data_IF_330478788247
#
_entry.id   IF_330478788247
#
_cell.length_a   1.000
_cell.length_b   1.000
_cell.length_c   1.000
_cell.angle_alpha   90.00
_cell.angle_beta   90.00
_cell.angle_gamma   90.00
#
_symmetry.space_group_name_H-M   'P 1'
#
loop_
_entity.id
_entity.type
_entity.pdbx_description
1 polymer ?
#
# COMPACT_ATOMS: atom_id res chain seq x y z
N UNK A 1 3.35 24.90 -17.25
CA UNK A 1 2.38 23.99 -17.48
C UNK A 1 2.31 23.05 -16.22
N UNK A 2 1.14 23.62 -15.74
CA UNK A 2 0.51 22.66 -14.77
C UNK A 2 0.09 20.79 -14.84
N UNK A 3 1.27 20.22 -14.83
CA UNK A 3 0.60 18.94 -14.76
C UNK A 3 -0.52 18.75 -14.16
N UNK A 4 -1.84 18.06 -14.15
CA UNK A 4 -2.60 17.86 -13.15
C UNK A 4 -2.35 16.27 -12.80
N UNK A 5 -2.61 16.66 -11.21
CA UNK A 5 -2.72 15.20 -10.89
C UNK A 5 -4.11 14.60 -11.04
N UNK A 6 -3.76 13.58 -11.46
CA UNK A 6 -5.02 12.83 -11.56
C UNK A 6 -5.75 12.26 -10.78
N UNK A 7 -5.89 12.79 -10.00
CA UNK A 7 -7.30 12.33 -8.06
C UNK A 7 -7.23 10.81 -9.19
N UNK A 8 -7.04 10.00 -8.04
CA UNK A 8 -7.73 8.44 -8.21
C UNK A 8 -8.93 8.44 -8.55
N UNK A 9 -9.32 7.94 -9.48
CA UNK A 9 -10.49 7.56 -9.63
C UNK A 9 -11.18 6.37 -8.47
N UNK A 10 -12.05 6.55 -7.85
CA UNK A 10 -12.96 6.05 -7.11
C UNK A 10 -14.59 5.69 -7.02
N UNK A 11 -15.17 5.16 -6.53
CA UNK A 11 -16.29 5.12 -6.39
C UNK A 11 -16.53 4.37 -4.52
N UNK A 12 -17.83 4.73 -4.27
CA UNK A 12 -17.80 4.62 -2.99
C UNK A 12 -18.72 3.12 -2.69
N UNK A 13 -18.06 2.06 -2.04
CA UNK A 13 -18.76 0.89 -1.53
C UNK A 13 -19.04 1.05 -0.30
N UNK A 14 -20.35 0.61 0.24
CA UNK A 14 -20.99 0.82 1.52
C UNK A 14 -20.06 2.17 2.52
N UNK A 15 -19.93 3.12 1.82
CA UNK A 15 -19.83 4.33 2.04
C UNK A 15 -18.27 4.94 1.87
N UNK A 16 -17.33 4.03 1.92
CA UNK A 16 -15.50 3.90 1.90
C UNK A 16 -15.73 3.78 0.44
N UNK A 17 -14.48 5.25 -0.12
CA UNK A 17 -14.40 4.97 -1.62
C UNK A 17 -13.14 3.94 -1.90
N UNK A 18 -13.72 3.16 -2.65
CA UNK A 18 -12.63 2.09 -3.36
C UNK A 18 -12.13 2.67 -4.61
N UNK A 19 -11.02 2.29 -5.16
CA UNK A 19 -10.28 2.65 -6.25
C UNK A 19 -11.36 1.74 -7.46
N UNK A 20 -11.83 2.38 -8.39
CA UNK A 20 -12.44 2.24 -9.78
C UNK A 20 -11.96 2.04 -10.85
N UNK A 21 -10.95 1.23 -11.16
CA UNK A 21 -9.79 0.82 -12.00
C UNK A 21 -9.71 -0.59 -11.94
N UNK A 22 -8.23 -1.02 -12.40
CA UNK A 22 -7.55 -2.13 -12.75
C UNK A 22 -6.34 -2.10 -11.93
N UNK A 23 -5.75 -3.24 -12.07
CA UNK A 23 -4.05 -3.33 -11.23
C UNK A 23 -3.40 -2.51 -12.28
N UNK A 24 -3.12 -2.36 -13.39
CA UNK A 24 -2.32 -2.06 -14.47
C UNK A 24 -2.49 -0.40 -13.86
N UNK A 25 -3.58 0.30 -14.01
CA UNK A 25 -3.90 1.56 -13.55
C UNK A 25 -3.48 2.22 -11.99
N UNK A 26 -3.34 1.24 -11.12
CA UNK A 26 -3.06 1.38 -9.31
C UNK A 26 -1.09 1.24 -9.86
N UNK A 27 -0.72 0.40 -10.26
CA UNK A 27 0.66 0.55 -10.63
C UNK A 27 1.33 1.96 -11.39
N UNK A 28 0.79 2.39 -12.47
CA UNK A 28 1.07 3.82 -13.00
C UNK A 28 0.69 4.66 -12.06
N UNK A 29 -0.46 4.28 -10.84
CA UNK A 29 -0.27 5.96 -9.73
C UNK A 29 0.75 5.86 -9.02
N UNK A 30 1.36 4.29 -8.55
CA UNK A 30 2.35 4.21 -7.39
C UNK A 30 3.80 4.55 -7.99
N UNK A 31 4.53 4.32 -9.52
CA UNK A 31 5.27 4.43 -10.11
C UNK A 31 5.42 6.04 -10.69
N UNK A 32 4.60 6.78 -11.09
CA UNK A 32 4.48 7.80 -10.93
C UNK A 32 4.49 8.73 -9.59
N UNK A 33 3.95 8.36 -8.69
CA UNK A 33 3.95 8.80 -7.60
C UNK A 33 5.85 8.51 -7.13
N UNK A 34 6.55 7.57 -6.89
CA UNK A 34 7.71 7.37 -6.92
C UNK A 34 8.43 7.89 -7.84
N UNK A 35 8.05 8.19 -8.91
CA UNK A 35 9.20 9.39 -9.77
C UNK A 35 9.68 10.62 -10.23
N UNK A 36 8.10 11.30 -9.32
CA UNK A 36 7.92 12.58 -9.98
C UNK A 36 8.11 13.41 -8.34
N UNK A 37 8.65 13.00 -7.19
CA UNK A 37 9.08 13.52 -6.10
C UNK A 37 8.43 14.74 -5.47
N UNK A 38 6.56 14.40 -5.79
CA UNK A 38 5.67 15.75 -5.28
C UNK A 38 5.02 15.67 -4.32
N UNK A 39 5.33 14.35 -3.38
CA UNK A 39 4.12 14.51 -2.36
C UNK A 39 5.38 14.99 -1.08
N UNK A 40 4.39 15.68 -0.30
CA UNK A 40 5.02 16.05 0.78
C UNK A 40 4.83 15.02 1.96
N UNK A 41 3.89 14.36 1.83
CA UNK A 41 3.70 13.51 2.90
C UNK A 41 3.66 12.20 2.28
N UNK A 42 3.96 10.74 3.17
CA UNK A 42 3.82 9.24 2.57
C UNK A 42 1.87 9.26 2.03
N UNK A 43 2.36 8.06 1.08
CA UNK A 43 0.52 7.54 0.75
C UNK A 43 0.24 6.60 1.06
N UNK A 44 -0.67 6.50 2.28
CA UNK A 44 -1.19 4.77 2.05
C UNK A 44 -1.96 4.25 1.29
N UNK A 45 -1.72 2.99 1.00
CA UNK A 45 -2.52 1.80 -0.28
C UNK A 45 -2.91 0.73 0.72
N UNK A 46 -4.06 0.74 0.92
CA UNK A 46 -4.97 -0.69 1.37
C UNK A 46 -5.27 -1.57 0.14
N UNK A 47 -5.46 -2.90 0.54
CA UNK A 47 -5.91 -3.90 -0.22
C UNK A 47 -7.37 -4.58 0.91
N UNK A 48 -8.40 -3.58 0.23
CA UNK A 48 -9.57 -3.22 1.28
C UNK A 48 -10.43 -4.78 0.83
N UNK A 49 -10.45 -6.00 1.42
CA UNK A 49 -11.55 -6.84 0.91
C UNK A 49 -12.72 -7.02 1.91
N UNK A 50 -13.85 -7.94 1.78
CA UNK A 50 -14.95 -7.71 2.33
C UNK A 50 -14.99 -7.85 3.80
N UNK A 51 -14.11 -8.51 4.39
CA UNK A 51 -13.53 -8.03 5.98
C UNK A 51 -13.21 -6.79 6.68
N UNK A 52 -12.47 -6.25 5.76
CA UNK A 52 -11.94 -4.70 5.77
C UNK A 52 -13.27 -3.79 5.62
N UNK A 53 -13.94 -4.22 4.83
CA UNK A 53 -14.97 -3.23 4.47
C UNK A 53 -16.32 -3.53 5.69
N UNK A 54 -16.67 -4.28 6.33
CA UNK A 54 -17.47 -5.06 7.14
C UNK A 54 -17.04 -4.56 8.53
N UNK A 55 -15.54 -4.53 8.82
CA UNK A 55 -15.24 -4.01 10.04
C UNK A 55 -14.88 -2.38 9.79
N UNK A 56 -14.85 -2.06 9.43
CA UNK A 56 -15.28 -0.23 8.84
C UNK A 56 -16.62 -0.19 9.07
N UNK A 57 -17.65 -0.85 9.00
CA UNK A 57 -18.80 -0.68 9.22
C UNK A 57 -19.08 -0.67 10.97
N UNK A 58 -18.64 -1.27 11.61
CA UNK A 58 -18.28 -1.70 12.97
C UNK A 58 -17.53 -0.38 14.00
N UNK A 59 -16.63 -0.01 13.25
CA UNK A 59 -15.23 0.51 14.25
C UNK A 59 -15.28 1.77 13.22
N UNK A 60 -15.61 2.76 13.47
CA UNK A 60 -15.95 4.46 13.12
C UNK A 60 -14.44 5.12 12.81
N UNK A 61 -13.40 4.50 13.79
CA UNK A 61 -11.98 5.01 13.84
C UNK A 61 -11.16 4.42 12.39
N UNK A 62 -11.30 2.95 12.77
CA UNK A 62 -10.95 2.22 11.31
C UNK A 62 -11.51 3.00 9.88
N UNK A 63 -13.02 2.98 9.77
CA UNK A 63 -13.49 3.89 8.45
C UNK A 63 -12.61 5.00 8.29
N UNK A 64 -12.75 6.04 9.51
CA UNK A 64 -11.79 7.37 9.09
C UNK A 64 -10.23 7.07 8.72
N UNK A 65 -9.45 5.74 9.71
CA UNK A 65 -8.47 5.75 8.73
C UNK A 65 -8.91 5.35 7.37
N UNK A 66 -9.26 4.46 6.53
CA UNK A 66 -9.58 3.86 5.62
C UNK A 66 -10.07 5.27 4.44
N UNK A 67 -11.18 6.51 4.92
CA UNK A 67 -11.17 7.17 4.29
C UNK A 67 -9.88 8.18 3.65
N UNK A 68 -9.15 8.06 4.99
CA UNK A 68 -7.70 8.59 4.61
C UNK A 68 -6.62 8.48 4.09
N UNK A 69 -6.45 7.36 3.62
CA UNK A 69 -5.80 6.13 2.57
C UNK A 69 -6.11 6.86 0.99
N UNK A 70 -4.66 7.20 0.56
CA UNK A 70 -4.91 7.46 -0.72
C UNK A 70 -5.39 6.54 -1.88
N UNK A 71 -5.17 5.21 -1.75
CA UNK A 71 -6.22 4.22 -2.48
C UNK A 71 -6.75 3.11 -1.38
N UNK A 72 -7.69 2.37 -1.56
CA UNK A 72 -8.38 1.12 -1.25
C UNK A 72 -8.42 0.38 -2.45
N UNK A 73 -7.41 -0.24 -2.65
CA UNK A 73 -7.70 -1.29 -3.72
C UNK A 73 -8.79 -2.42 -3.20
N UNK A 74 -9.90 -2.51 -4.40
CA UNK A 74 -10.72 -3.58 -4.05
C UNK A 74 -10.44 -5.19 -4.26
N UNK A 75 -9.99 -5.43 -3.21
CA UNK A 75 -9.30 -7.33 -2.56
C UNK A 75 -10.71 -8.23 -2.26
N UNK A 76 -11.99 -8.47 -3.65
CA UNK A 76 -12.56 -8.66 -3.66
C UNK A 76 -13.48 -8.59 -4.37
N UNK A 77 -14.11 -9.72 -5.30
CA UNK A 77 -15.13 -9.55 -6.09
C UNK A 77 -16.25 -8.94 -5.28
N UNK A 78 -16.97 -9.23 -4.42
CA UNK A 78 -18.05 -8.32 -4.36
C UNK A 78 -18.53 -7.07 -4.13
N UNK A 79 -17.03 -5.96 -3.97
CA UNK A 79 -16.96 -4.89 -4.23
C UNK A 79 -16.92 -4.58 -5.14
N UNK A 80 -16.32 -5.15 -6.29
CA UNK A 80 -15.97 -4.94 -7.82
C UNK A 80 -17.97 -4.74 -8.23
N UNK A 81 -18.62 -5.81 -7.60
CA UNK A 81 -19.84 -6.27 -8.42
C UNK A 81 -20.86 -4.68 -8.14
N UNK A 82 -20.76 -4.22 -6.76
CA UNK A 82 -21.29 -3.07 -6.00
C UNK A 82 -21.07 -1.78 -6.73
N UNK A 83 -19.17 -1.79 -7.34
CA UNK A 83 -18.76 -0.40 -7.54
C UNK A 83 -19.45 -0.27 -9.49
N UNK A 84 -19.01 -1.48 -9.69
CA UNK A 84 -19.87 -1.70 -11.46
C UNK A 84 -21.06 -1.48 -10.94
N UNK A 85 -21.97 -1.93 -10.30
CA UNK A 85 -23.40 -1.20 -10.36
C UNK A 85 -23.44 0.10 -9.90
N UNK A 86 -22.82 0.70 -9.45
CA UNK A 86 -22.46 2.14 -9.18
C UNK A 86 -22.29 2.92 -10.18
N UNK A 87 -22.03 2.41 -11.45
CA UNK A 87 -21.14 2.73 -12.48
C UNK A 87 -19.90 3.32 -12.73
N UNK A 88 -19.03 2.59 -11.45
CA UNK A 88 -17.50 2.28 -12.11
C UNK A 88 -17.18 1.33 -12.89
N UNK A 89 -17.79 1.23 -14.26
CA UNK A 89 -17.89 -0.14 -14.92
C UNK A 89 -16.22 -0.48 -15.86
N UNK A 90 -15.27 -0.05 -14.90
CA UNK A 90 -13.78 0.02 -15.53
C UNK A 90 -13.40 -0.86 -14.26
N UNK A 91 -13.57 -0.95 -13.03
CA UNK A 91 -13.75 -1.45 -12.04
C UNK A 91 -13.39 -2.84 -12.06
N UNK A 92 -11.76 -3.12 -11.46
CA UNK A 92 -11.15 -4.83 -11.32
C UNK A 92 -11.43 -5.25 -9.94
N UNK A 93 -11.26 -6.35 -9.80
CA UNK A 93 -10.78 -6.97 -8.40
C UNK A 93 -8.75 -6.46 -8.56
N UNK A 94 -8.22 -6.03 -7.19
CA UNK A 94 -7.13 -5.60 -7.18
C UNK A 94 -6.51 -6.65 -6.02
N UNK A 95 -6.17 -7.93 -6.04
CA UNK A 95 -5.84 -8.83 -4.99
C UNK A 95 -4.27 -8.59 -4.70
N UNK A 96 -4.58 -8.29 -3.60
CA UNK A 96 -2.63 -7.89 -2.98
C UNK A 96 -1.62 -8.09 -3.06
N UNK A 97 -1.80 -9.93 -3.29
CA UNK A 97 -0.83 -10.33 -3.64
C UNK A 97 -0.40 -9.86 -5.39
N UNK A 98 -0.67 -10.07 -6.29
CA UNK A 98 -1.21 -9.68 -7.39
C UNK A 98 -0.41 -8.11 -8.13
N UNK A 99 -1.16 -7.08 -6.86
CA UNK A 99 -0.99 -5.57 -6.90
C UNK A 99 0.71 -5.90 -6.36
N UNK A 100 0.92 -6.08 -5.47
CA UNK A 100 2.83 -6.86 -4.93
C UNK A 100 3.49 -7.14 -6.38
N UNK A 101 3.21 -8.45 -6.79
CA UNK A 101 3.99 -8.82 -8.00
C UNK A 101 3.76 -8.03 -9.04
N UNK A 102 2.70 -7.35 -9.59
CA UNK A 102 2.44 -5.94 -10.57
C UNK A 102 3.92 -4.91 -10.29
N UNK A 103 3.75 -3.92 -9.21
CA UNK A 103 4.55 -3.32 -8.49
C UNK A 103 5.79 -3.63 -8.91
N UNK A 104 6.59 -4.82 -8.30
CA UNK A 104 7.74 -5.48 -8.40
C UNK A 104 8.12 -5.74 -9.76
N UNK A 105 7.42 -6.21 -11.00
CA UNK A 105 7.54 -6.31 -11.93
C UNK A 105 8.26 -5.06 -12.57
N UNK A 106 6.98 -4.26 -12.61
CA UNK A 106 7.09 -2.43 -13.11
C UNK A 106 7.93 -1.49 -12.87
N UNK A 107 8.52 -1.86 -11.76
CA UNK A 107 9.74 -1.30 -10.80
C UNK A 107 11.04 -1.87 -11.20
N UNK A 108 11.57 -3.31 -11.93
CA UNK A 108 12.64 -3.85 -11.77
C UNK A 108 13.53 -2.94 -12.38
N UNK A 109 13.33 -2.42 -13.21
CA UNK A 109 14.05 -1.68 -14.22
C UNK A 109 14.05 0.55 -13.94
N UNK A 110 13.25 0.03 -13.02
CA UNK A 110 13.13 1.73 -12.38
C UNK A 110 14.33 1.64 -11.70
N UNK A 111 14.90 3.31 -10.92
CA UNK A 111 15.23 3.45 -10.05
C UNK A 111 14.46 3.70 -8.95
N UNK A 112 13.41 2.75 -8.65
CA UNK A 112 12.02 3.04 -7.21
C UNK A 112 12.87 1.76 -6.30
N UNK A 113 13.19 2.20 -5.03
CA UNK A 113 13.32 1.42 -3.90
C UNK A 113 12.29 0.79 -2.89
N UNK A 114 12.63 0.30 -2.75
CA UNK A 114 11.35 -0.88 -1.86
C UNK A 114 12.18 -1.32 -0.33
N UNK A 115 11.35 -1.17 0.80
CA UNK A 115 11.37 -1.50 1.73
C UNK A 115 10.40 -2.50 2.77
N UNK A 116 10.53 -3.83 2.96
CA UNK A 116 10.09 -4.93 3.25
C UNK A 116 9.98 -4.68 5.05
N UNK A 117 8.50 -4.71 5.62
CA UNK A 117 8.24 -4.15 7.08
C UNK A 117 7.40 -5.54 7.33
N UNK A 118 7.70 -6.35 7.83
CA UNK A 118 6.83 -7.88 8.69
C UNK A 118 7.45 -8.88 8.33
N UNK A 119 6.20 -10.16 8.96
CA UNK A 119 6.79 -11.01 8.67
C UNK A 119 8.08 -11.63 10.18
N UNK A 120 7.93 -13.03 10.38
CA UNK A 120 8.95 -13.49 11.26
C UNK A 120 10.09 -13.21 10.62
N UNK A 121 11.25 -13.48 11.61
CA UNK A 121 12.79 -12.72 10.94
C UNK A 121 13.30 -13.81 10.49
N UNK A 122 14.09 -13.14 9.43
CA UNK A 122 14.80 -13.94 8.24
C UNK A 122 13.21 -13.68 7.15
N UNK A 123 12.13 -13.78 7.17
CA UNK A 123 10.89 -13.65 6.27
C UNK A 123 11.28 -12.91 5.36
N UNK A 124 11.41 -11.29 5.63
CA UNK A 124 11.44 -10.13 5.26
C UNK A 124 12.65 -10.66 4.20
N UNK A 125 14.12 -10.77 4.58
CA UNK A 125 15.33 -11.16 3.77
C UNK A 125 14.67 -12.02 2.80
N UNK A 126 14.17 -13.80 3.05
CA UNK A 126 13.84 -14.46 1.74
C UNK A 126 13.14 -13.92 0.69
N UNK A 127 12.18 -12.88 0.92
CA UNK A 127 11.36 -12.01 -0.22
C UNK A 127 11.92 -11.37 -0.59
N UNK A 128 13.07 -10.98 -0.23
CA UNK A 128 14.15 -9.90 -1.52
C UNK A 128 14.83 -10.68 -2.17
N UNK A 129 15.08 -11.76 -1.52
CA UNK A 129 15.88 -13.11 -2.42
C UNK A 129 14.70 -13.68 -3.87
N UNK A 130 13.50 -14.05 -2.95
CA UNK A 130 12.66 -14.13 -3.98
C UNK A 130 11.95 -13.31 -5.00
N UNK A 131 11.97 -11.95 -4.78
CA UNK A 131 11.59 -10.90 -5.58
C UNK A 131 13.29 -10.88 -6.35
N UNK A 132 13.76 -10.76 -6.11
CA UNK A 132 15.57 -10.56 -6.96
C UNK A 132 15.38 -12.06 -7.96
N UNK A 133 15.34 -13.16 -7.79
CA UNK A 133 15.34 -13.94 -8.74
C UNK A 133 13.96 -13.98 -9.73
N UNK A 134 12.69 -13.56 -9.33
CA UNK A 134 11.72 -14.37 -9.26
C UNK A 134 11.37 -12.91 -10.33
N UNK A 135 11.36 -12.00 -10.17
CA UNK A 135 10.84 -10.71 -10.97
C UNK A 135 11.97 -9.84 -11.45
N UNK A 136 13.38 -10.05 -11.01
CA UNK A 136 14.63 -9.45 -11.20
C UNK A 136 14.34 -8.15 -10.81
N UNK A 137 13.90 -7.82 -9.63
CA UNK A 137 13.91 -6.44 -8.98
C UNK A 137 14.70 -6.64 -7.81
N UNK A 138 15.84 -5.86 -7.99
CA UNK A 138 17.09 -5.88 -7.02
C UNK A 138 16.85 -4.85 -5.94
N UNK A 139 15.81 -3.78 -6.12
CA UNK A 139 16.54 -2.55 -5.60
C UNK A 139 15.31 -2.50 -4.13
N UNK A 140 15.58 -3.81 -3.43
CA UNK A 140 14.47 -3.70 -2.19
C UNK A 140 15.74 -3.57 -0.98
N UNK A 141 15.39 -2.17 -0.95
CA UNK A 141 17.04 -1.92 0.23
C UNK A 141 17.07 -1.62 1.70
N UNK A 142 15.67 -2.34 2.01
CA UNK A 142 15.97 -3.12 3.47
C UNK A 142 14.83 -3.80 3.91
N UNK A 143 15.03 -4.07 4.98
CA UNK A 143 13.90 -5.09 5.55
C UNK A 143 14.09 -5.21 7.38
N UNK A 144 12.43 -5.19 7.42
CA UNK A 144 12.39 -5.36 9.18
C UNK A 144 11.52 -6.08 9.45
N UNK A 145 11.63 -6.74 10.58
CA UNK A 145 10.44 -7.65 11.25
C UNK A 145 10.54 -6.58 12.72
N UNK A 146 9.11 -6.18 12.84
CA UNK A 146 8.46 -5.95 13.94
C UNK A 146 7.85 -6.71 14.90
N UNK A 147 7.88 -6.58 16.59
CA UNK A 147 8.32 -7.00 17.17
C UNK A 147 6.46 -7.85 17.49
N UNK A 148 5.95 -8.67 18.05
CA UNK A 148 4.79 -9.44 17.73
C UNK A 148 3.56 -8.57 18.85
N UNK A 149 4.14 -7.20 19.07
CA UNK A 149 3.39 -6.47 19.74
C UNK A 149 3.18 -4.97 19.45
N UNK A 150 2.55 -4.22 19.66
CA UNK A 150 2.38 -2.47 19.30
C UNK A 150 3.95 -2.19 19.51
N UNK A 151 4.09 -1.07 18.47
CA UNK A 151 5.64 -0.43 18.69
C UNK A 151 4.75 0.81 19.11
N UNK A 152 5.78 1.70 19.98
CA UNK A 152 5.87 2.69 21.23
C UNK A 152 6.11 3.73 19.78
N UNK A 153 6.37 4.74 19.82
CA UNK A 153 6.45 6.23 18.79
C UNK A 153 7.90 6.41 18.39
N UNK A 154 8.31 6.18 19.61
CA UNK A 154 9.69 6.26 19.21
C UNK A 154 10.44 5.09 18.72
N UNK A 155 9.91 4.09 18.91
CA UNK A 155 10.20 2.94 17.90
C UNK A 155 9.42 2.92 16.98
N UNK A 156 8.20 3.77 16.08
CA UNK A 156 8.01 4.03 14.87
C UNK A 156 8.94 5.03 14.65
N UNK A 157 9.17 6.07 15.51
CA UNK A 157 10.72 7.21 15.12
C UNK A 157 11.68 6.55 14.70
N UNK A 158 12.35 5.48 14.96
CA UNK A 158 13.47 4.46 14.82
C UNK A 158 13.00 4.14 13.53
N UNK A 159 12.30 3.73 13.35
CA UNK A 159 11.71 2.47 12.20
C UNK A 159 11.61 3.52 11.01
N UNK A 160 10.92 4.94 11.04
CA UNK A 160 10.73 5.90 9.89
C UNK A 160 12.26 6.65 9.76
N UNK A 161 13.32 6.70 10.66
CA UNK A 161 14.62 7.16 9.91
C UNK A 161 15.51 6.03 9.54
N UNK A 162 15.33 4.64 9.94
CA UNK A 162 15.82 3.80 9.16
C UNK A 162 15.38 3.73 7.65
N UNK A 163 14.21 3.55 7.87
CA UNK A 163 13.39 3.58 6.14
C UNK A 163 13.69 4.90 5.19
N UNK A 164 13.68 6.16 5.81
CA UNK A 164 14.15 7.43 5.54
C UNK A 164 15.94 7.47 5.11
N UNK A 165 16.30 6.96 5.90
CA UNK A 165 18.02 6.89 5.91
C UNK A 165 18.52 5.94 4.10
N UNK A 166 17.40 4.71 4.03
CA UNK A 166 18.05 4.23 2.45
C UNK A 166 17.08 4.62 1.48
N UNK A 167 16.50 5.55 1.56
CA UNK A 167 15.67 6.44 1.20
C UNK A 167 14.25 5.37 0.53
N UNK A 168 13.72 4.51 0.82
CA UNK A 168 12.39 3.65 0.64
C UNK A 168 11.75 4.55 -0.61
N UNK A 169 11.12 4.36 -1.34
CA UNK A 169 10.24 4.99 -2.18
C UNK A 169 8.44 4.24 -1.61
N UNK A 170 9.02 2.67 -1.07
CA UNK A 170 7.40 2.04 -1.62
C UNK A 170 7.83 1.22 0.22
N UNK A 171 6.84 1.33 0.88
CA UNK A 171 7.07 0.45 2.13
C UNK A 171 6.19 -0.66 2.10
N UNK A 172 6.36 -2.06 2.07
CA UNK A 172 5.25 -3.13 2.03
C UNK A 172 5.46 -3.78 3.09
N UNK A 173 3.89 -3.77 4.15
CA UNK A 173 3.55 -3.89 5.38
C UNK A 173 3.10 -5.00 5.14
N UNK A 174 3.48 -6.30 5.97
CA UNK A 174 3.09 -7.73 6.20
C UNK A 174 2.86 -8.36 7.80
N UNK A 175 2.06 -7.30 8.33
CA UNK A 175 2.27 -7.74 10.03
C UNK A 175 0.80 -8.45 10.34
N UNK A 176 0.35 -9.22 9.65
CA UNK A 176 -1.34 -9.55 9.30
C UNK A 176 -2.77 -8.87 9.42
N UNK A 177 -3.46 -8.79 8.93
CA UNK A 177 -4.86 -8.20 8.95
C UNK A 177 -5.41 -8.23 10.50
N UNK A 178 -6.10 -7.28 11.24
CA UNK A 178 -6.53 -6.00 10.77
C UNK A 178 -5.66 -4.91 11.34
N UNK A 179 -4.47 -5.56 11.67
CA UNK A 179 -3.35 -4.48 12.25
C UNK A 179 -2.65 -3.84 10.88
N UNK A 180 -2.46 -4.14 10.01
CA UNK A 180 -1.93 -3.50 9.01
C UNK A 180 -2.37 -2.02 8.58
N UNK A 181 -2.87 -1.66 8.45
CA UNK A 181 -3.76 -0.48 8.30
C UNK A 181 -3.35 0.49 9.02
N UNK A 182 -3.51 0.21 10.38
CA UNK A 182 -2.96 1.10 11.57
C UNK A 182 -1.76 1.48 11.53
N UNK A 183 -1.04 0.18 11.72
CA UNK A 183 0.31 0.01 11.29
C UNK A 183 0.94 1.24 10.10
N UNK A 184 0.69 1.27 8.96
CA UNK A 184 0.51 1.93 8.16
C UNK A 184 0.12 3.53 8.20
N UNK A 185 -0.53 3.60 8.69
CA UNK A 185 -0.78 5.09 9.17
C UNK A 185 0.24 5.77 10.11
N UNK A 186 0.19 5.48 11.58
CA UNK A 186 1.46 5.22 12.69
C UNK A 186 2.39 5.61 11.78
N UNK A 187 3.35 4.54 10.97
CA UNK A 187 4.80 5.04 10.40
C UNK A 187 4.62 6.18 9.40
N UNK A 188 3.63 6.44 8.92
CA UNK A 188 3.59 7.26 8.12
C UNK A 188 3.62 8.54 8.52
N UNK A 189 3.44 8.84 9.45
CA UNK A 189 3.35 10.20 10.81
C UNK A 189 5.26 10.16 10.85
N UNK A 190 6.13 9.07 10.45
CA UNK A 190 7.44 9.22 10.85
C UNK A 190 8.41 9.13 10.09
N UNK A 191 8.09 8.84 8.62
CA UNK A 191 8.62 8.84 7.41
C UNK A 191 8.47 9.83 6.63
N UNK A 192 9.46 10.18 5.57
CA UNK A 192 9.17 10.38 4.13
C UNK A 192 9.00 10.24 2.99
N UNK A 193 8.67 9.02 2.97
CA UNK A 193 9.01 7.93 1.80
C UNK A 193 8.12 7.79 1.31
#
# INVERSE_FOLDING_TARGET
MRRRETSPSVVPVLGLPLFARDIPAAVDLVVQGCLQATSESPRCISATGAHGLVHAQEDPAFRELLESFYLNLPDGKPAVWIGRWKGAHAMQRCYGPDFFAAVMEATASLPVRHFFCGGKEGVADRLREAVAEKFGNRNVVGTHCPPFRPLTDDEFAALGAEIDAVGAHVVWIGISTPKQERFAADLARHTQA
#
